data_IF_479176212629
#
_entry.id   IF_479176212629
#
_cell.length_a   1.000
_cell.length_b   1.000
_cell.length_c   1.000
_cell.angle_alpha   90.00
_cell.angle_beta   90.00
_cell.angle_gamma   90.00
#
_symmetry.space_group_name_H-M   'P 1'
#
loop_
_entity.id
_entity.type
_entity.pdbx_description
1 polymer ?
#
# COMPACT_ATOMS: atom_id res chain seq x y z
N UNK A 1 -40.71 31.57 -64.30
CA UNK A 1 -40.29 29.70 -63.89
C UNK A 1 -38.66 30.35 -63.53
N UNK A 2 -39.04 30.94 -62.00
CA UNK A 2 -37.81 30.75 -61.50
C UNK A 2 -37.42 29.38 -60.94
N UNK A 3 -35.96 29.01 -61.34
CA UNK A 3 -35.13 27.96 -61.15
C UNK A 3 -34.55 27.88 -59.59
N UNK A 4 -36.04 27.62 -58.70
CA UNK A 4 -35.36 27.80 -57.12
C UNK A 4 -34.04 27.38 -57.13
N UNK A 5 -33.19 27.86 -56.25
CA UNK A 5 -31.86 27.83 -55.88
C UNK A 5 -32.08 26.58 -54.94
N UNK A 6 -31.76 25.39 -54.92
CA UNK A 6 -31.58 24.43 -54.32
C UNK A 6 -30.73 24.68 -53.14
N UNK A 7 -30.64 24.61 -51.73
CA UNK A 7 -30.40 24.84 -50.99
C UNK A 7 -29.01 23.45 -50.94
N UNK A 8 -27.94 23.41 -50.92
CA UNK A 8 -27.38 22.64 -50.52
C UNK A 8 -27.18 22.48 -48.49
N UNK A 9 -27.53 21.87 -48.19
CA UNK A 9 -28.15 22.07 -46.74
C UNK A 9 -26.61 20.91 -45.88
N UNK A 10 -26.34 20.26 -46.75
CA UNK A 10 -25.09 19.61 -46.32
C UNK A 10 -23.37 20.37 -46.76
N UNK A 11 -23.80 20.78 -47.49
CA UNK A 11 -22.42 22.33 -47.60
C UNK A 11 -22.32 23.24 -46.52
N UNK A 12 -23.17 23.43 -46.27
CA UNK A 12 -23.66 25.04 -45.99
C UNK A 12 -23.71 24.53 -44.35
N UNK A 13 -23.98 22.79 -44.08
CA UNK A 13 -24.01 22.15 -42.50
C UNK A 13 -22.47 22.34 -41.82
N UNK A 14 -22.00 22.09 -43.49
CA UNK A 14 -20.56 22.00 -42.86
C UNK A 14 -19.85 23.11 -42.86
N UNK A 15 -20.10 24.08 -43.16
CA UNK A 15 -19.45 25.43 -43.36
C UNK A 15 -20.33 26.40 -42.42
N UNK A 16 -20.98 25.85 -41.23
CA UNK A 16 -21.73 26.98 -40.70
C UNK A 16 -21.09 27.75 -39.62
N UNK A 17 -20.08 27.43 -39.43
CA UNK A 17 -19.20 28.09 -38.40
C UNK A 17 -19.16 29.98 -39.42
N UNK A 18 -19.50 29.85 -40.57
CA UNK A 18 -18.99 31.34 -41.53
C UNK A 18 -20.23 31.93 -41.15
N UNK A 19 -21.27 31.05 -40.86
CA UNK A 19 -22.77 32.27 -40.78
C UNK A 19 -22.84 32.73 -39.33
N UNK A 20 -22.60 31.83 -38.58
CA UNK A 20 -22.52 31.79 -36.85
C UNK A 20 -21.54 33.19 -37.24
N UNK A 21 -19.88 32.87 -37.61
CA UNK A 21 -19.10 34.22 -37.20
C UNK A 21 -19.11 35.60 -37.86
N UNK A 22 -20.29 35.68 -38.93
CA UNK A 22 -20.73 36.08 -39.34
C UNK A 22 -22.04 36.91 -38.77
N UNK A 23 -22.61 36.40 -38.02
CA UNK A 23 -23.90 37.06 -37.12
C UNK A 23 -25.42 37.18 -38.28
N UNK A 24 -25.21 36.23 -39.19
CA UNK A 24 -26.09 36.02 -40.50
C UNK A 24 -27.21 35.06 -41.02
N UNK A 25 -26.78 33.58 -39.80
CA UNK A 25 -27.61 33.32 -40.19
C UNK A 25 -29.15 32.83 -40.52
N UNK A 26 -29.62 33.62 -39.26
CA UNK A 26 -31.28 33.98 -38.64
C UNK A 26 -31.99 35.22 -40.00
N UNK A 27 -30.47 35.40 -40.46
CA UNK A 27 -31.49 36.42 -41.89
C UNK A 27 -31.03 35.89 -42.97
N UNK A 28 -30.25 34.95 -42.76
CA UNK A 28 -29.77 34.12 -44.78
C UNK A 28 -31.43 33.23 -45.08
N UNK A 29 -31.39 32.37 -43.72
CA UNK A 29 -31.84 31.28 -44.10
C UNK A 29 -33.63 31.28 -43.50
N UNK A 30 -34.65 31.00 -43.45
CA UNK A 30 -35.84 30.42 -42.60
C UNK A 30 -35.06 29.73 -42.07
N UNK A 31 -36.39 29.41 -40.87
CA UNK A 31 -35.86 28.50 -39.71
C UNK A 31 -36.53 27.01 -40.30
N UNK A 32 -36.82 26.81 -41.25
CA UNK A 32 -37.12 25.40 -41.92
C UNK A 32 -36.34 24.87 -42.75
N UNK A 33 -35.23 25.70 -43.14
CA UNK A 33 -33.58 25.78 -43.87
C UNK A 33 -32.73 25.46 -43.11
N UNK A 34 -32.76 26.10 -41.74
CA UNK A 34 -32.00 26.26 -40.58
C UNK A 34 -32.02 24.91 -40.10
N UNK A 35 -33.47 24.45 -39.90
CA UNK A 35 -33.51 22.95 -38.96
C UNK A 35 -32.93 21.84 -40.28
N UNK A 36 -32.56 22.49 -41.31
CA UNK A 36 -32.00 21.23 -42.16
C UNK A 36 -30.95 21.29 -42.38
N UNK A 37 -29.78 22.21 -42.48
CA UNK A 37 -28.86 22.77 -42.45
C UNK A 37 -28.35 22.30 -41.08
N UNK A 38 -29.17 22.42 -39.88
CA UNK A 38 -28.61 21.82 -38.50
C UNK A 38 -28.12 20.02 -38.11
N UNK A 39 -28.70 19.46 -39.49
CA UNK A 39 -28.49 17.99 -39.23
C UNK A 39 -27.29 17.61 -39.93
N UNK A 40 -26.13 18.80 -40.42
CA UNK A 40 -25.20 18.61 -40.94
C UNK A 40 -24.17 19.26 -40.37
N UNK A 41 -24.51 20.17 -38.97
CA UNK A 41 -23.90 20.86 -38.61
C UNK A 41 -23.29 19.82 -37.30
N UNK A 42 -21.83 20.28 -37.09
CA UNK A 42 -21.35 19.64 -36.02
C UNK A 42 -20.59 21.13 -35.11
N UNK A 43 -20.90 21.35 -34.05
CA UNK A 43 -20.74 22.66 -33.39
C UNK A 43 -19.88 22.43 -32.18
N UNK A 44 -18.90 23.40 -32.17
CA UNK A 44 -18.28 23.80 -30.52
C UNK A 44 -19.89 24.32 -29.88
N UNK A 45 -19.08 24.21 -28.43
CA UNK A 45 -19.86 24.95 -27.40
C UNK A 45 -20.28 25.89 -27.28
N UNK A 46 -18.82 26.67 -27.80
CA UNK A 46 -18.64 28.18 -28.12
C UNK A 46 -19.62 28.76 -29.31
N UNK A 47 -19.24 27.68 -30.37
CA UNK A 47 -20.09 28.30 -31.56
C UNK A 47 -22.62 27.97 -31.61
N UNK A 48 -21.82 26.99 -30.53
CA UNK A 48 -23.32 26.28 -30.27
C UNK A 48 -24.13 27.59 -29.50
N UNK A 49 -23.47 27.99 -28.56
CA UNK A 49 -23.87 29.27 -27.44
C UNK A 49 -23.99 30.55 -28.08
N UNK A 50 -22.93 30.79 -28.99
CA UNK A 50 -23.00 31.98 -30.02
C UNK A 50 -24.09 32.07 -30.65
N UNK A 51 -24.41 30.67 -31.54
CA UNK A 51 -25.58 30.95 -32.74
C UNK A 51 -27.36 31.36 -31.44
N UNK A 52 -27.06 30.46 -30.69
CA UNK A 52 -28.27 30.61 -29.88
C UNK A 52 -28.63 32.17 -29.06
N UNK A 53 -27.21 32.62 -29.07
CA UNK A 53 -27.16 33.91 -28.25
C UNK A 53 -27.93 35.04 -29.84
N UNK A 54 -27.51 34.64 -30.92
CA UNK A 54 -27.98 35.88 -32.02
C UNK A 54 -29.61 35.39 -32.45
N UNK A 55 -29.48 34.54 -31.70
CA UNK A 55 -31.44 34.34 -32.17
C UNK A 55 -32.70 35.10 -31.34
N UNK A 56 -32.07 35.80 -30.70
CA UNK A 56 -32.64 36.11 -28.91
C UNK A 56 -33.56 37.19 -29.76
N UNK A 57 -33.45 38.28 -30.52
CA UNK A 57 -33.91 39.16 -31.35
C UNK A 57 -35.34 38.79 -32.77
N UNK A 58 -34.54 37.41 -32.93
CA UNK A 58 -35.36 37.10 -34.49
C UNK A 58 -35.82 36.08 -34.72
N UNK A 59 -36.30 35.20 -33.47
CA UNK A 59 -36.86 34.17 -33.26
C UNK A 59 -37.58 33.71 -32.12
N UNK A 60 -38.49 33.42 -32.24
CA UNK A 60 -39.06 32.59 -30.77
C UNK A 60 -38.28 30.98 -30.37
N UNK A 61 -38.34 31.20 -28.80
CA UNK A 61 -37.74 30.40 -28.08
C UNK A 61 -38.53 29.15 -28.63
N UNK A 62 -39.63 28.61 -29.10
CA UNK A 62 -39.92 27.08 -29.98
C UNK A 62 -39.46 27.01 -31.08
N UNK A 63 -39.38 28.20 -32.06
CA UNK A 63 -38.48 28.03 -33.35
C UNK A 63 -37.17 27.93 -33.10
N UNK A 64 -36.36 28.57 -32.55
CA UNK A 64 -35.00 28.30 -32.13
C UNK A 64 -35.24 26.72 -31.43
N UNK A 65 -35.68 26.12 -30.75
CA UNK A 65 -35.63 24.90 -30.52
C UNK A 65 -35.73 23.60 -31.55
N UNK A 66 -36.79 24.07 -32.43
CA UNK A 66 -37.02 23.43 -33.28
C UNK A 66 -36.35 23.23 -34.38
N UNK A 67 -35.32 24.72 -34.80
CA UNK A 67 -34.12 24.58 -36.19
C UNK A 67 -32.94 24.07 -35.45
N UNK A 68 -32.64 24.24 -33.90
CA UNK A 68 -31.70 23.83 -33.62
C UNK A 68 -31.38 22.69 -32.87
N UNK A 69 -32.52 21.91 -32.66
CA UNK A 69 -32.75 20.60 -32.17
C UNK A 69 -31.91 19.23 -32.60
N UNK A 70 -31.62 19.52 -33.87
CA UNK A 70 -30.87 18.28 -34.92
C UNK A 70 -29.31 18.94 -34.47
N UNK A 71 -28.92 19.67 -34.10
CA UNK A 71 -27.39 19.94 -34.47
C UNK A 71 -26.56 19.13 -33.43
N UNK A 72 -25.51 18.39 -33.67
CA UNK A 72 -24.49 18.17 -33.17
C UNK A 72 -23.79 18.88 -31.96
N UNK A 73 -23.35 18.58 -30.83
CA UNK A 73 -22.31 19.75 -30.21
C UNK A 73 -21.47 19.02 -29.36
N UNK A 74 -20.39 19.38 -29.76
CA UNK A 74 -19.28 18.26 -29.30
C UNK A 74 -18.57 18.60 -27.56
N UNK A 75 -19.75 18.02 -26.86
CA UNK A 75 -19.03 18.38 -25.40
C UNK A 75 -17.81 17.68 -24.61
N UNK A 76 -16.56 18.08 -24.74
CA UNK A 76 -15.23 17.79 -24.01
C UNK A 76 -15.29 17.12 -22.82
N UNK A 77 -16.19 18.35 -22.16
CA UNK A 77 -15.26 18.01 -20.43
C UNK A 77 -16.90 18.83 -19.46
N UNK A 78 -16.98 18.98 -18.43
CA UNK A 78 -18.28 19.11 -17.60
C UNK A 78 -18.27 20.75 -17.71
N UNK A 79 -17.34 21.99 -17.69
CA UNK A 79 -17.53 23.42 -18.02
C UNK A 79 -18.66 23.60 -19.56
N UNK A 80 -17.87 22.56 -20.74
CA UNK A 80 -18.61 22.67 -22.00
C UNK A 80 -20.29 22.22 -21.47
N UNK A 81 -20.12 21.43 -20.96
CA UNK A 81 -21.99 20.82 -20.56
C UNK A 81 -22.72 22.15 -19.52
N UNK A 82 -22.06 22.48 -18.77
CA UNK A 82 -22.40 23.35 -17.81
C UNK A 82 -22.82 24.72 -18.75
N UNK A 83 -21.87 25.50 -19.58
CA UNK A 83 -21.84 26.64 -20.33
C UNK A 83 -23.02 25.99 -21.58
N UNK A 84 -23.46 25.30 -22.04
CA UNK A 84 -24.14 24.90 -23.35
C UNK A 84 -25.80 24.64 -22.59
N UNK A 85 -25.65 23.75 -21.51
CA UNK A 85 -27.03 23.86 -20.77
C UNK A 85 -27.54 25.81 -20.11
N UNK A 86 -26.68 25.99 -19.86
CA UNK A 86 -27.28 27.75 -19.50
C UNK A 86 -27.70 28.52 -20.51
N UNK A 87 -27.03 28.15 -21.46
CA UNK A 87 -27.35 29.02 -22.66
C UNK A 87 -28.75 28.76 -23.43
N UNK A 88 -28.71 26.74 -23.76
CA UNK A 88 -30.12 26.58 -23.70
C UNK A 88 -31.53 26.83 -22.92
N UNK A 89 -31.36 26.84 -21.62
CA UNK A 89 -32.06 27.51 -20.36
C UNK A 89 -32.31 28.95 -20.42
N UNK A 90 -31.22 29.87 -20.86
CA UNK A 90 -31.86 31.21 -20.82
C UNK A 90 -32.35 31.63 -22.42
N UNK A 91 -31.86 30.65 -23.53
CA UNK A 91 -32.46 31.61 -24.84
C UNK A 91 -33.46 30.34 -24.91
N UNK A 92 -33.95 28.77 -24.92
CA UNK A 92 -35.09 28.46 -25.06
C UNK A 92 -36.02 28.20 -23.97
N UNK A 93 -35.39 28.81 -22.91
CA UNK A 93 -36.32 28.84 -21.43
C UNK A 93 -36.71 27.58 -21.16
N UNK A 94 -35.67 26.88 -21.64
CA UNK A 94 -35.94 25.11 -20.66
C UNK A 94 -35.97 24.83 -19.52
N UNK A 95 -36.95 25.37 -18.35
CA UNK A 95 -36.24 25.12 -17.07
C UNK A 95 -36.00 24.61 -16.48
N UNK A 96 -36.15 22.55 -17.09
CA UNK A 96 -36.15 21.46 -16.90
C UNK A 96 -34.20 21.31 -16.23
N UNK A 97 -33.59 22.32 -16.77
CA UNK A 97 -32.05 21.89 -17.01
C UNK A 97 -31.66 23.30 -15.43
N UNK A 98 -32.46 23.86 -14.68
CA UNK A 98 -31.86 24.18 -13.23
C UNK A 98 -31.28 23.26 -12.78
N UNK A 99 -32.17 22.07 -11.99
CA UNK A 99 -31.57 21.06 -11.30
C UNK A 99 -30.19 20.20 -11.60
N UNK A 100 -30.22 20.41 -12.67
CA UNK A 100 -29.26 19.52 -13.58
C UNK A 100 -27.76 20.72 -14.08
N UNK A 101 -28.21 21.52 -13.82
CA UNK A 101 -27.10 22.68 -13.93
C UNK A 101 -26.33 23.03 -12.38
N UNK A 102 -27.55 22.95 -11.23
CA UNK A 102 -26.91 23.32 -10.44
C UNK A 102 -25.92 21.75 -9.89
N UNK A 103 -26.43 20.47 -10.14
CA UNK A 103 -25.49 19.45 -9.81
C UNK A 103 -24.51 19.59 -10.47
N UNK A 104 -24.29 19.65 -11.93
CA UNK A 104 -22.69 19.85 -12.62
C UNK A 104 -21.96 20.74 -12.03
N UNK A 105 -22.44 21.87 -11.50
CA UNK A 105 -21.96 22.91 -11.02
C UNK A 105 -21.39 22.57 -9.44
N UNK A 106 -21.76 21.61 -8.95
CA UNK A 106 -21.49 20.84 -7.39
C UNK A 106 -20.69 19.80 -8.02
N UNK A 107 -21.01 19.32 -8.79
CA UNK A 107 -20.03 17.74 -8.99
C UNK A 107 -18.41 18.65 -9.62
N UNK A 108 -18.38 19.66 -10.63
CA UNK A 108 -17.17 20.20 -10.91
C UNK A 108 -16.39 21.21 -9.83
N UNK A 109 -16.75 21.96 -8.75
CA UNK A 109 -16.51 21.95 -7.82
C UNK A 109 -15.84 21.05 -6.66
N UNK A 110 -16.89 19.98 -6.73
CA UNK A 110 -15.77 18.81 -5.83
C UNK A 110 -14.70 17.81 -6.67
N UNK A 111 -14.49 17.88 -7.61
CA UNK A 111 -13.85 17.59 -8.66
C UNK A 111 -12.54 18.65 -8.32
N UNK A 112 -12.55 19.67 -8.49
CA UNK A 112 -11.22 20.81 -8.14
C UNK A 112 -10.70 20.25 -6.53
N UNK A 113 -11.93 20.42 -5.53
CA UNK A 113 -11.25 20.10 -3.98
C UNK A 113 -10.59 18.32 -3.99
N UNK A 114 -10.96 17.84 -4.82
CA UNK A 114 -10.10 16.31 -4.79
C UNK A 114 -8.93 16.67 -5.28
N UNK A 115 -8.86 17.28 -6.89
CA UNK A 115 -7.62 17.57 -7.60
C UNK A 115 -6.34 18.41 -6.36
N UNK A 116 -7.10 19.08 -5.76
CA UNK A 116 -5.48 20.13 -4.28
C UNK A 116 -5.54 19.37 -3.49
N UNK A 117 -6.71 18.27 -3.09
CA UNK A 117 -6.05 17.30 -2.05
C UNK A 117 -4.59 16.39 -2.54
N UNK A 118 -4.92 15.99 -3.99
CA UNK A 118 -4.07 14.87 -4.39
C UNK A 118 -2.80 15.56 -4.50
N UNK A 119 -2.81 16.74 -4.93
CA UNK A 119 -1.42 17.70 -5.05
C UNK A 119 -0.68 17.78 -3.83
N UNK A 120 -1.75 17.81 -2.88
CA UNK A 120 -1.02 18.17 -1.30
C UNK A 120 -0.68 16.84 -1.08
N UNK A 121 -1.40 16.09 -1.05
CA UNK A 121 -0.44 14.67 -0.89
C UNK A 121 0.76 14.01 -1.32
N UNK A 122 0.68 14.07 -2.43
CA UNK A 122 2.08 14.30 -3.61
C UNK A 122 3.09 14.65 -3.31
N UNK A 123 3.08 15.67 -2.73
CA UNK A 123 4.01 16.88 -2.37
C UNK A 123 4.41 16.16 -1.15
N UNK A 124 3.67 15.77 0.07
CA UNK A 124 3.93 15.76 1.23
C UNK A 124 4.71 14.22 1.03
N UNK A 125 4.43 13.28 0.18
CA UNK A 125 4.57 12.02 -0.32
C UNK A 125 6.61 12.41 -0.64
N UNK A 126 6.25 13.19 -1.56
CA UNK A 126 7.95 13.43 -2.05
C UNK A 126 8.96 14.01 -0.62
N UNK A 127 8.55 14.66 -0.08
CA UNK A 127 8.94 15.18 1.00
C UNK A 127 9.92 13.73 1.83
N UNK A 128 8.89 13.37 2.51
CA UNK A 128 8.60 11.80 3.21
C UNK A 128 9.97 11.02 2.60
N UNK A 129 10.11 10.88 1.18
CA UNK A 129 10.94 9.78 0.53
C UNK A 129 12.23 10.53 0.25
N UNK A 130 12.37 11.83 0.67
CA UNK A 130 13.61 12.84 0.89
C UNK A 130 14.07 12.42 2.14
N UNK A 131 13.57 12.73 3.57
CA UNK A 131 13.75 11.99 4.66
C UNK A 131 14.52 11.03 4.87
N UNK A 132 13.38 10.49 4.38
CA UNK A 132 13.95 8.38 4.68
C UNK A 132 15.25 8.66 3.79
N UNK A 133 15.13 8.89 2.49
CA UNK A 133 16.68 9.08 2.15
C UNK A 133 17.88 9.24 2.36
N UNK A 134 17.69 10.40 3.29
CA UNK A 134 18.43 11.11 4.55
C UNK A 134 19.00 10.40 5.86
N UNK A 135 17.91 9.24 6.13
CA UNK A 135 18.03 8.71 6.97
C UNK A 135 18.83 7.08 6.67
N UNK A 136 18.25 6.76 5.79
CA UNK A 136 19.11 5.71 5.30
C UNK A 136 20.39 6.30 5.26
N UNK A 137 21.18 7.24 4.78
CA UNK A 137 22.24 7.20 4.28
C UNK A 137 23.37 7.85 5.77
N UNK A 138 22.24 8.10 6.58
CA UNK A 138 23.00 8.14 8.12
C UNK A 138 22.94 6.96 8.69
N UNK A 139 22.15 6.05 8.54
CA UNK A 139 21.92 4.55 9.21
C UNK A 139 23.74 3.46 9.08
N UNK A 140 23.78 4.35 7.09
CA UNK A 140 24.72 3.07 6.74
C UNK A 140 26.11 3.82 7.35
N UNK A 141 26.35 4.91 7.45
CA UNK A 141 27.28 5.65 8.12
C UNK A 141 27.68 5.34 9.26
N UNK A 142 26.81 5.59 10.34
CA UNK A 142 26.81 4.88 11.31
C UNK A 142 26.84 3.51 11.50
N UNK A 143 26.64 2.69 10.92
CA UNK A 143 27.15 1.11 10.73
C UNK A 143 28.61 1.32 10.01
N UNK A 144 29.23 1.99 9.28
CA UNK A 144 30.46 1.33 8.81
C UNK A 144 31.73 1.84 10.00
N UNK A 145 30.69 3.01 10.65
CA UNK A 145 32.05 3.25 12.28
C UNK A 145 31.27 2.45 13.27
N UNK A 146 30.11 1.50 13.28
CA UNK A 146 30.48 0.47 14.52
C UNK A 146 31.04 -0.62 14.15
N UNK A 147 31.22 -0.48 12.69
CA UNK A 147 32.14 -1.90 12.21
C UNK A 147 33.67 -1.89 12.06
N UNK A 148 34.12 -0.17 12.09
CA UNK A 148 35.59 0.28 12.62
C UNK A 148 36.09 -0.17 14.07
N UNK A 149 35.04 0.21 14.97
CA UNK A 149 35.21 0.54 16.50
C UNK A 149 35.33 -0.64 16.74
N UNK A 150 34.69 -1.96 16.06
CA UNK A 150 34.54 -3.57 16.67
C UNK A 150 35.77 -4.36 15.84
N UNK A 151 37.00 -4.18 16.57
CA UNK A 151 38.06 -4.87 16.05
C UNK A 151 38.16 -6.15 14.92
N UNK A 152 38.93 -5.76 14.29
CA UNK A 152 38.55 -7.06 13.12
C UNK A 152 38.68 -8.61 13.46
N UNK A 153 39.67 -9.08 14.67
CA UNK A 153 40.49 -10.21 15.04
C UNK A 153 39.19 -10.57 16.40
N UNK A 154 38.80 -12.27 15.69
CA UNK A 154 38.13 -12.69 16.98
C UNK A 154 39.70 -12.91 18.31
N UNK A 155 39.87 -13.17 19.75
CA UNK A 155 40.85 -13.19 20.04
C UNK A 155 40.96 -14.91 19.63
N UNK A 156 42.51 -15.51 19.64
CA UNK A 156 42.93 -16.75 19.54
C UNK A 156 42.51 -17.94 20.68
N UNK A 157 42.63 -17.28 21.42
CA UNK A 157 42.12 -18.13 22.75
C UNK A 157 40.68 -18.60 22.44
N UNK A 158 39.90 -17.90 22.12
CA UNK A 158 38.84 -17.78 21.96
C UNK A 158 38.36 -18.87 20.59
N UNK A 159 38.71 -19.10 19.70
CA UNK A 159 38.82 -20.07 18.19
C UNK A 159 39.38 -20.63 18.68
N UNK A 160 40.36 -21.17 19.23
CA UNK A 160 40.85 -22.44 20.21
C UNK A 160 39.94 -22.91 21.13
N UNK A 161 39.19 -22.55 21.48
CA UNK A 161 37.56 -22.87 22.18
C UNK A 161 36.87 -23.58 21.85
N UNK A 162 36.61 -22.59 20.52
CA UNK A 162 35.51 -23.25 19.84
C UNK A 162 35.94 -24.60 19.51
N UNK A 163 37.22 -24.57 18.67
CA UNK A 163 37.82 -26.31 18.40
C UNK A 163 37.70 -27.11 19.23
N UNK A 164 38.14 -26.82 20.33
CA UNK A 164 38.15 -27.56 21.45
C UNK A 164 36.67 -28.57 21.84
N UNK A 165 35.70 -27.51 21.80
CA UNK A 165 33.95 -27.74 21.85
C UNK A 165 33.35 -28.14 20.90
N UNK A 166 33.95 -27.92 19.46
CA UNK A 166 33.48 -29.14 18.63
C UNK A 166 33.67 -30.55 18.66
N UNK A 167 35.29 -30.95 19.23
CA UNK A 167 35.34 -32.14 19.57
C UNK A 167 34.83 -33.12 21.02
N UNK A 168 34.22 -31.88 21.27
CA UNK A 168 33.59 -32.39 23.16
C UNK A 168 32.22 -32.95 22.70
N UNK A 169 32.15 -34.08 23.83
CA UNK A 169 31.07 -34.52 23.97
C UNK A 169 30.23 -33.61 25.62
N UNK A 170 30.93 -33.14 26.11
CA UNK A 170 30.65 -32.53 27.64
C UNK A 170 29.61 -30.78 27.16
N UNK A 171 28.09 -31.76 27.02
CA UNK A 171 27.23 -30.57 26.55
C UNK A 171 27.07 -29.36 27.65
N UNK A 172 27.48 -29.51 29.00
CA UNK A 172 27.78 -28.71 30.31
C UNK A 172 28.36 -27.73 29.55
N UNK A 173 29.28 -27.95 29.29
CA UNK A 173 30.98 -27.26 28.99
C UNK A 173 30.67 -25.84 27.86
N UNK A 174 29.86 -26.78 26.62
CA UNK A 174 29.08 -25.83 25.50
C UNK A 174 27.93 -24.88 25.88
N UNK A 175 27.16 -25.17 26.76
CA UNK A 175 25.83 -24.16 27.38
C UNK A 175 26.86 -23.26 28.37
N UNK A 176 27.43 -23.47 29.22
CA UNK A 176 28.30 -22.77 29.96
C UNK A 176 29.02 -21.77 29.24
N UNK A 177 29.87 -22.18 28.26
CA UNK A 177 30.23 -21.59 27.46
C UNK A 177 29.49 -20.15 26.20
N UNK A 178 28.32 -21.05 25.90
CA UNK A 178 27.32 -19.86 25.43
C UNK A 178 26.63 -18.88 26.23
N UNK A 179 26.46 -19.44 27.20
CA UNK A 179 26.17 -18.41 28.44
C UNK A 179 26.80 -17.40 28.85
N UNK A 180 28.39 -17.61 29.37
CA UNK A 180 29.12 -16.74 29.28
C UNK A 180 29.25 -15.56 27.99
N UNK A 181 29.40 -15.93 27.14
CA UNK A 181 29.73 -15.34 25.98
C UNK A 181 28.34 -14.40 25.54
N UNK A 182 27.54 -14.67 25.87
CA UNK A 182 25.91 -14.32 25.97
C UNK A 182 26.04 -12.91 27.21
N UNK A 183 26.41 -13.12 28.63
CA UNK A 183 26.53 -12.53 29.44
C UNK A 183 27.72 -11.46 29.28
N UNK A 184 28.85 -12.02 28.45
CA UNK A 184 29.59 -10.36 27.86
C UNK A 184 29.28 -9.66 27.04
N UNK A 185 27.78 -10.21 26.25
CA UNK A 185 27.53 -8.98 24.94
C UNK A 185 28.29 -9.38 24.16
N UNK A 186 28.98 -10.36 23.64
CA UNK A 186 29.66 -10.53 22.72
C UNK A 186 28.84 -10.98 21.73
N UNK A 187 28.32 -10.40 20.71
CA UNK A 187 27.82 -10.82 19.58
C UNK A 187 28.55 -11.50 18.28
N UNK A 188 29.89 -10.85 18.00
CA UNK A 188 30.81 -11.68 17.51
C UNK A 188 31.17 -12.94 17.38
N UNK A 189 31.74 -13.21 19.04
CA UNK A 189 31.88 -14.47 19.19
C UNK A 189 30.29 -15.25 19.41
N UNK A 190 28.78 -15.32 19.71
CA UNK A 190 27.80 -15.51 19.97
C UNK A 190 27.53 -16.18 18.47
N UNK A 191 27.69 -15.08 17.07
CA UNK A 191 27.67 -15.26 15.93
C UNK A 191 28.44 -16.58 15.35
N UNK A 192 30.14 -16.66 15.86
CA UNK A 192 31.00 -17.63 15.19
C UNK A 192 30.90 -19.27 15.93
N UNK A 193 30.45 -18.87 16.85
CA UNK A 193 29.76 -20.36 17.88
C UNK A 193 28.40 -20.83 17.08
N UNK A 194 27.87 -19.83 16.93
CA UNK A 194 26.29 -20.23 16.37
C UNK A 194 26.80 -21.14 14.91
N UNK A 195 27.65 -20.11 14.13
CA UNK A 195 28.14 -20.52 12.15
C UNK A 195 28.60 -22.31 12.57
N UNK A 196 29.18 -22.19 13.34
CA UNK A 196 30.18 -23.28 14.12
C UNK A 196 29.37 -24.58 14.47
N UNK A 197 27.82 -24.22 14.12
CA UNK A 197 26.79 -24.75 14.95
C UNK A 197 26.80 -25.99 16.03
N UNK A 198 27.78 -25.32 16.83
CA UNK A 198 28.09 -25.94 18.80
C UNK A 198 26.07 -26.13 19.30
N UNK A 199 25.55 -24.54 18.61
CA UNK A 199 24.23 -24.86 19.93
C UNK A 199 23.19 -25.92 19.08
N UNK A 200 23.32 -26.91 17.89
CA UNK A 200 22.81 -27.91 18.32
C UNK A 200 23.22 -29.57 18.27
N UNK A 201 24.60 -29.26 19.28
CA UNK A 201 24.86 -30.63 19.83
C UNK A 201 24.08 -30.69 21.32
N UNK A 202 23.73 -31.83 21.55
CA UNK A 202 22.71 -32.82 22.36
C UNK A 202 23.30 -33.25 23.64
N UNK A 203 22.51 -33.07 24.77
CA UNK A 203 22.49 -33.45 25.95
C UNK A 203 21.90 -34.58 26.14
N UNK A 204 23.23 -35.62 25.47
CA UNK A 204 22.74 -37.33 25.41
C UNK A 204 22.56 -37.82 26.74
N UNK A 205 22.43 -36.95 28.23
CA UNK A 205 22.03 -37.37 29.40
C UNK A 205 20.49 -37.00 29.54
N UNK A 206 20.43 -35.75 28.56
CA UNK A 206 18.67 -35.31 29.02
C UNK A 206 17.69 -34.73 27.90
N UNK A 207 17.23 -35.92 27.75
CA UNK A 207 16.16 -35.46 26.27
C UNK A 207 16.66 -35.29 25.12
N UNK A 208 17.67 -35.33 24.76
CA UNK A 208 18.76 -34.78 23.50
C UNK A 208 18.34 -33.27 23.19
N UNK A 209 18.40 -32.75 24.37
CA UNK A 209 18.55 -31.14 24.24
C UNK A 209 19.27 -30.69 23.76
N UNK A 210 19.21 -29.06 23.21
CA UNK A 210 20.05 -28.53 22.50
C UNK A 210 20.57 -27.52 23.14
N UNK A 211 20.93 -26.50 22.70
CA UNK A 211 21.61 -25.17 23.71
C UNK A 211 20.48 -24.26 23.87
N UNK A 212 19.69 -24.30 23.43
CA UNK A 212 18.44 -23.18 23.13
C UNK A 212 17.20 -23.95 23.63
N UNK A 213 17.06 -25.25 23.59
CA UNK A 213 16.45 -26.32 24.17
C UNK A 213 16.64 -25.86 26.12
N UNK A 214 18.20 -25.91 26.49
CA UNK A 214 17.84 -25.86 27.80
C UNK A 214 18.00 -24.26 27.98
N UNK A 215 18.17 -23.34 27.20
CA UNK A 215 18.25 -21.93 27.38
C UNK A 215 16.94 -21.62 28.09
N UNK A 216 16.10 -22.58 27.20
CA UNK A 216 14.51 -22.28 27.39
C UNK A 216 13.61 -23.03 28.59
N UNK A 217 14.13 -23.82 29.15
CA UNK A 217 14.19 -25.01 30.32
C UNK A 217 14.88 -24.02 31.04
N UNK A 218 15.28 -23.76 31.10
CA UNK A 218 16.00 -22.95 32.60
C UNK A 218 15.50 -21.18 32.50
N UNK A 219 14.71 -20.97 31.66
CA UNK A 219 14.42 -19.19 31.61
C UNK A 219 15.26 -18.27 31.47
N UNK A 220 16.23 -18.99 30.39
CA UNK A 220 17.64 -18.35 30.15
C UNK A 220 16.96 -16.92 29.06
N UNK A 221 16.31 -15.97 29.28
CA UNK A 221 16.04 -14.99 28.30
C UNK A 221 16.97 -14.32 27.51
N UNK A 222 17.99 -13.46 28.46
CA UNK A 222 19.12 -13.53 27.79
C UNK A 222 19.52 -14.25 26.47
N UNK A 223 20.69 -15.50 26.89
CA UNK A 223 20.93 -16.63 25.99
C UNK A 223 20.06 -17.08 24.68
N UNK A 224 18.90 -16.97 25.37
CA UNK A 224 17.51 -17.05 23.93
C UNK A 224 17.51 -15.91 23.09
N UNK A 225 17.45 -14.80 23.71
CA UNK A 225 17.46 -13.47 22.83
C UNK A 225 19.13 -13.64 21.93
N UNK A 226 20.00 -13.65 22.56
CA UNK A 226 21.43 -14.07 21.68
C UNK A 226 21.62 -15.08 20.33
N UNK A 227 20.53 -16.50 20.99
CA UNK A 227 20.79 -17.47 19.95
C UNK A 227 20.32 -17.15 19.02
N UNK A 228 18.99 -16.57 19.02
CA UNK A 228 17.67 -16.20 17.91
C UNK A 228 18.26 -15.43 17.04
N UNK A 229 18.87 -14.19 17.60
CA UNK A 229 19.31 -13.03 17.05
C UNK A 229 20.83 -13.16 16.02
N UNK A 230 21.70 -14.31 16.35
CA UNK A 230 22.60 -15.21 15.93
C UNK A 230 22.12 -16.09 14.84
N UNK A 231 20.79 -16.34 14.57
CA UNK A 231 19.86 -17.25 13.42
C UNK A 231 20.27 -18.55 13.90
N UNK A 232 19.85 -19.21 15.33
CA UNK A 232 19.29 -20.69 15.57
C UNK A 232 18.02 -20.54 15.21
N UNK A 233 17.97 -21.88 14.85
CA UNK A 233 16.58 -22.37 14.51
C UNK A 233 15.67 -22.73 15.38
N UNK A 234 14.79 -21.91 15.77
CA UNK A 234 13.95 -22.06 16.80
C UNK A 234 12.85 -23.12 17.01
N UNK A 235 12.72 -23.95 15.10
CA UNK A 235 11.89 -25.09 15.62
C UNK A 235 12.16 -26.30 15.52
N UNK A 236 13.65 -26.21 16.21
CA UNK A 236 14.31 -27.75 16.03
C UNK A 236 13.53 -28.35 17.38
N UNK A 237 13.08 -29.40 16.99
CA UNK A 237 12.63 -30.73 18.38
C UNK A 237 13.78 -31.60 18.67
N UNK A 238 13.63 -31.61 19.95
CA UNK A 238 14.63 -32.72 20.59
C UNK A 238 14.77 -33.90 20.33
N UNK A 239 14.83 -35.02 20.79
CA UNK A 239 15.00 -36.69 19.62
C UNK A 239 13.95 -37.24 20.91
N UNK A 240 13.96 -37.13 21.72
CA UNK A 240 12.93 -37.98 22.98
C UNK A 240 11.96 -37.70 22.68
N UNK A 241 11.63 -36.15 23.17
CA UNK A 241 10.11 -35.86 22.96
C UNK A 241 8.85 -35.27 21.91
N UNK A 242 10.14 -34.55 21.13
CA UNK A 242 9.79 -33.84 20.47
C UNK A 242 9.58 -32.55 20.74
N UNK A 243 10.24 -31.92 21.55
CA UNK A 243 9.44 -30.66 22.28
C UNK A 243 10.77 -29.34 21.10
N UNK A 244 10.02 -28.24 20.92
CA UNK A 244 10.67 -27.34 20.67
C UNK A 244 11.55 -26.61 21.75
N UNK A 245 11.84 -25.39 21.59
CA UNK A 245 12.25 -24.36 22.44
C UNK A 245 11.38 -23.68 23.32
N UNK A 246 9.89 -23.68 22.67
CA UNK A 246 8.52 -22.84 22.57
C UNK A 246 8.00 -23.84 23.84
N UNK A 247 8.08 -24.76 23.60
CA UNK A 247 7.53 -26.26 24.40
C UNK A 247 8.19 -26.55 25.74
N UNK A 248 9.53 -26.51 25.91
CA UNK A 248 10.02 -26.22 27.07
C UNK A 248 9.78 -24.96 27.59
N UNK A 249 9.95 -23.80 27.09
CA UNK A 249 9.66 -22.61 28.22
C UNK A 249 8.31 -23.03 28.24
N UNK A 250 7.42 -23.53 27.85
CA UNK A 250 6.07 -23.32 28.10
C UNK A 250 5.82 -24.25 29.54
N UNK A 251 6.33 -25.22 29.24
CA UNK A 251 6.28 -26.64 30.03
C UNK A 251 6.66 -26.12 31.74
N UNK A 252 7.88 -25.68 31.56
CA UNK A 252 8.82 -24.91 32.81
C UNK A 252 8.20 -23.24 33.40
N UNK A 253 7.15 -23.18 32.53
CA UNK A 253 6.28 -21.65 32.87
C UNK A 253 7.24 -20.48 32.96
N UNK A 254 8.31 -20.37 31.86
CA UNK A 254 8.90 -19.30 31.70
C UNK A 254 8.51 -18.58 30.50
N UNK A 255 7.36 -17.26 31.28
CA UNK A 255 6.82 -16.62 30.49
C UNK A 255 7.53 -15.71 29.59
N UNK A 256 7.95 -14.77 29.96
CA UNK A 256 9.19 -13.77 29.55
C UNK A 256 9.80 -14.59 27.72
N UNK A 257 10.48 -15.67 28.14
CA UNK A 257 10.76 -16.46 26.95
C UNK A 257 9.94 -16.66 26.64
N UNK A 258 8.49 -17.35 26.66
CA UNK A 258 7.75 -17.54 25.59
C UNK A 258 7.00 -16.34 24.88
N UNK A 259 6.86 -15.49 25.58
CA UNK A 259 6.59 -14.05 25.08
C UNK A 259 7.25 -13.17 23.79
N UNK A 260 8.90 -13.81 23.81
CA UNK A 260 9.95 -13.51 23.41
C UNK A 260 9.69 -14.43 22.12
N UNK A 261 9.95 -15.47 22.38
CA UNK A 261 9.70 -17.05 21.48
C UNK A 261 8.73 -16.51 20.51
N UNK A 262 7.16 -16.39 20.63
CA UNK A 262 5.85 -15.99 20.18
C UNK A 262 6.25 -14.47 19.39
N UNK A 263 6.85 -13.55 19.66
CA UNK A 263 6.97 -12.41 19.09
C UNK A 263 8.04 -12.34 17.96
N UNK A 264 9.11 -13.31 17.84
CA UNK A 264 10.21 -13.61 17.03
C UNK A 264 9.50 -14.70 15.64
N UNK A 265 8.09 -15.03 16.22
CA UNK A 265 7.44 -15.90 15.38
C UNK A 265 7.45 -17.41 15.56
N UNK A 266 8.16 -17.80 16.59
CA UNK A 266 7.76 -19.29 16.82
C UNK A 266 6.52 -19.65 16.65
N UNK A 267 6.56 -21.28 16.18
CA UNK A 267 5.10 -21.40 15.76
C UNK A 267 4.42 -22.20 16.86
N UNK A 268 3.67 -21.07 17.30
CA UNK A 268 2.62 -22.26 18.65
C UNK A 268 1.96 -23.28 18.42
N UNK A 269 1.49 -23.77 17.20
CA UNK A 269 0.48 -24.88 16.70
C UNK A 269 1.80 -26.25 16.52
N UNK A 270 2.92 -26.06 16.68
CA UNK A 270 3.78 -27.47 16.50
C UNK A 270 3.29 -28.13 17.33
N UNK A 271 3.23 -29.54 17.21
CA UNK A 271 3.01 -30.72 17.84
C UNK A 271 4.47 -31.74 18.41
N UNK A 272 4.48 -32.06 19.69
CA UNK A 272 5.78 -32.97 20.09
C UNK A 272 5.16 -34.10 19.47
N UNK A 273 6.18 -35.84 20.18
CA UNK A 273 5.62 -36.38 19.65
C UNK A 273 4.40 -37.42 20.68
N UNK A 274 3.95 -36.71 21.65
CA UNK A 274 2.92 -37.04 22.29
C UNK A 274 1.66 -36.17 21.79
N UNK A 275 1.42 -35.27 20.49
CA UNK A 275 0.40 -34.93 19.87
C UNK A 275 0.01 -33.41 20.86
N UNK A 276 0.89 -32.94 22.07
CA UNK A 276 1.05 -31.91 21.88
C UNK A 276 1.38 -30.54 22.14
N UNK A 277 0.99 -29.41 21.94
CA UNK A 277 1.51 -27.68 21.53
C UNK A 277 1.83 -27.36 22.83
N UNK A 278 2.21 -26.25 22.44
CA UNK A 278 2.90 -25.48 23.71
C UNK A 278 1.93 -24.94 24.89
N UNK A 279 0.94 -25.20 23.91
CA UNK A 279 -0.47 -24.51 25.15
C UNK A 279 -1.21 -25.91 25.99
N UNK A 280 -0.68 -26.94 25.37
CA UNK A 280 -1.13 -28.25 26.22
C UNK A 280 -0.02 -28.57 26.88
N UNK A 281 1.29 -28.38 27.28
CA UNK A 281 2.01 -28.52 28.02
C UNK A 281 2.34 -26.96 28.95
N UNK A 282 1.78 -26.34 28.88
CA UNK A 282 1.81 -24.79 29.35
C UNK A 282 0.86 -25.03 30.95
N UNK A 283 1.52 -24.33 31.95
CA UNK A 283 0.72 -24.62 33.12
C UNK A 283 0.87 -22.28 33.58
N UNK A 284 -0.03 -22.43 34.40
CA UNK A 284 -0.16 -20.87 35.18
C UNK A 284 0.00 -19.42 34.27
N UNK A 285 0.59 -18.33 34.51
CA UNK A 285 0.60 -17.66 33.40
C UNK A 285 1.05 -17.77 32.14
N UNK A 286 2.02 -18.73 31.93
CA UNK A 286 2.46 -19.00 30.43
C UNK A 286 1.03 -19.48 29.77
N UNK A 287 0.20 -20.27 30.41
CA UNK A 287 -1.57 -20.79 29.66
C UNK A 287 -2.09 -19.99 29.80
N UNK A 288 -2.50 -18.79 30.49
CA UNK A 288 -3.26 -17.53 30.29
C UNK A 288 -3.13 -17.22 29.14
N UNK A 289 -1.46 -16.73 29.11
CA UNK A 289 -0.97 -15.70 27.74
C UNK A 289 -1.23 -16.74 26.52
N UNK A 290 -0.83 -18.07 26.34
CA UNK A 290 -1.40 -18.92 25.08
C UNK A 290 -2.51 -18.70 24.53
N UNK A 291 -3.16 -18.95 25.95
CA UNK A 291 -5.17 -19.00 25.86
C UNK A 291 -5.53 -16.98 25.02
N UNK A 292 -5.07 -16.36 25.53
CA UNK A 292 -5.18 -15.03 25.07
C UNK A 292 -4.76 -14.79 23.17
N UNK A 293 -4.07 -15.30 23.06
CA UNK A 293 -3.35 -15.12 21.91
C UNK A 293 -3.66 -16.44 21.04
N UNK A 294 -4.63 -17.47 21.29
CA UNK A 294 -4.74 -18.41 20.37
C UNK A 294 -6.56 -18.04 20.14
N UNK A 295 -7.27 -17.17 20.42
CA UNK A 295 -8.29 -16.92 20.39
C UNK A 295 -8.51 -15.51 18.98
N UNK A 296 -7.41 -14.97 18.80
CA UNK A 296 -7.21 -14.44 17.55
C UNK A 296 -6.81 -14.62 16.10
#
# INVERSE_FOLDING_TARGET
>A
MSQGIVLNYEYIGSHIKDYIEADNLFSTFEVEDIESIMKFANLTPDEFNSLLAQSHSVISARELYACTRNANVSINNLQDAVSTLKSVQKYMKMRVFEGIIVFLEQLQKDQSITAHKIEKLQADLIRIQKEKENVEKEMQTLHSQLKAKEGNDLPKEFLSKISELKNSEDFNQIYKFFDEISEKGNQKMMQKACEEELWKKQNDDYYGTNVLHEASSQGNLRLVKSLIECGCDKEIKDKEDGFTALIWASREGHLEVVQYLISVGANKEVKNNEGKTALDKSKGAVREYLLSIARK
#
